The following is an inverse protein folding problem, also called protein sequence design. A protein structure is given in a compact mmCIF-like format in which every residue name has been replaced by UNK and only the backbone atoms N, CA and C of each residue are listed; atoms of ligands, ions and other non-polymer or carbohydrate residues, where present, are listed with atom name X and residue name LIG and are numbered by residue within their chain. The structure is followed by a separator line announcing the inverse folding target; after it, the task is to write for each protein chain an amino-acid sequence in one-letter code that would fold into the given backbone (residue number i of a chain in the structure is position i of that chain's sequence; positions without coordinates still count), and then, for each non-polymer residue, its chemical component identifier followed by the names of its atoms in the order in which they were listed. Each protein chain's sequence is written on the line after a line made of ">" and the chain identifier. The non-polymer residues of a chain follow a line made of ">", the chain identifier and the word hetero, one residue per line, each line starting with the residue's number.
data_IF_781179529805
#
_entry.id   IF_781179529805
#
_cell.length_a   1.000
_cell.length_b   1.000
_cell.length_c   1.000
_cell.angle_alpha   90.00
_cell.angle_beta   90.00
_cell.angle_gamma   90.00
#
_symmetry.space_group_name_H-M   'P 1'
#
loop_
_entity.id
_entity.type
_entity.pdbx_description
1 polymer ?
#
# COMPACT_ATOMS: atom_id res chain seq x y z
N UNK A 1 -22.69 12.69 -19.30
CA UNK A 1 -22.87 11.65 -19.82
C UNK A 1 -24.49 11.49 -20.20
N UNK A 2 -24.77 10.77 -21.13
CA UNK A 2 -26.31 10.67 -21.70
C UNK A 2 -25.99 9.02 -21.78
N UNK A 3 -27.24 8.72 -21.59
CA UNK A 3 -27.38 7.06 -20.93
C UNK A 3 -27.34 6.17 -22.40
N UNK A 4 -27.25 6.22 -23.66
CA UNK A 4 -26.58 6.18 -24.82
C UNK A 4 -25.44 5.87 -25.06
N UNK A 5 -24.49 7.00 -24.35
CA UNK A 5 -23.03 7.85 -24.65
C UNK A 5 -22.64 6.73 -23.59
N UNK A 6 -23.25 5.98 -22.11
CA UNK A 6 -22.73 5.30 -21.49
C UNK A 6 -22.58 3.75 -22.19
N UNK A 7 -23.93 3.59 -22.62
CA UNK A 7 -24.05 1.91 -22.48
C UNK A 7 -23.10 1.57 -24.24
N UNK A 8 -22.64 2.30 -24.72
CA UNK A 8 -21.67 2.78 -25.98
C UNK A 8 -20.61 2.38 -25.09
N UNK A 9 -19.96 3.19 -24.46
CA UNK A 9 -18.81 3.38 -23.81
C UNK A 9 -18.42 1.71 -23.17
N UNK A 10 -19.63 1.48 -22.32
CA UNK A 10 -19.43 0.13 -21.17
C UNK A 10 -19.38 -1.11 -22.29
N UNK A 11 -19.60 -1.26 -23.49
CA UNK A 11 -19.08 -2.12 -24.54
C UNK A 11 -18.24 -1.66 -24.90
N UNK A 12 -17.93 -0.55 -25.32
CA UNK A 12 -16.38 -0.46 -26.47
C UNK A 12 -15.48 -0.40 -25.47
N UNK A 13 -15.34 -0.19 -24.26
CA UNK A 13 -14.43 -0.70 -22.75
C UNK A 13 -14.67 -1.71 -22.08
N UNK A 14 -15.59 -2.76 -22.36
CA UNK A 14 -15.23 -3.95 -22.17
C UNK A 14 -15.89 -4.28 -20.99
N UNK A 15 -16.78 -3.06 -20.32
CA UNK A 15 -17.03 -3.23 -18.77
C UNK A 15 -18.09 -3.69 -18.19
N UNK A 16 -17.74 -4.65 -17.49
CA UNK A 16 -19.03 -5.63 -16.08
C UNK A 16 -19.45 -4.95 -14.95
N UNK A 17 -20.63 -5.27 -14.92
CA UNK A 17 -20.75 -4.47 -13.27
C UNK A 17 -20.91 -5.80 -12.60
N UNK A 18 -19.87 -6.22 -11.50
CA UNK A 18 -19.74 -7.21 -10.84
C UNK A 18 -20.75 -6.92 -9.41
N UNK A 19 -21.76 -7.44 -9.03
CA UNK A 19 -22.39 -7.15 -7.63
C UNK A 19 -22.35 -9.08 -6.92
N UNK A 20 -21.66 -8.57 -6.11
CA UNK A 20 -21.36 -9.70 -4.84
C UNK A 20 -22.71 -9.57 -3.79
N UNK A 21 -23.64 -10.91 -3.41
CA UNK A 21 -24.66 -11.07 -2.59
C UNK A 21 -24.51 -12.10 -1.99
N UNK A 22 -24.72 -11.17 -0.52
CA UNK A 22 -25.16 -12.61 0.53
C UNK A 22 -25.94 -12.61 1.63
N UNK A 23 -27.39 -12.65 1.43
CA UNK A 23 -28.38 -12.27 1.84
C UNK A 23 -29.05 -11.37 2.12
N UNK A 24 -29.16 -10.89 0.69
CA UNK A 24 -29.86 -9.22 0.46
C UNK A 24 -30.88 -9.34 -0.33
N UNK A 25 -31.64 -10.26 -0.08
CA UNK A 25 -33.22 -10.73 -0.54
C UNK A 25 -34.35 -9.02 -0.64
N UNK A 26 -33.85 -8.08 0.14
CA UNK A 26 -34.60 -6.76 0.42
C UNK A 26 -33.99 -5.63 -0.65
N UNK A 27 -32.85 -5.98 -1.04
CA UNK A 27 -32.25 -4.09 -1.87
C UNK A 27 -32.51 -5.37 -3.17
N UNK A 28 -31.50 -6.31 -3.52
CA UNK A 28 -30.71 -6.78 -4.57
C UNK A 28 -31.95 -6.85 -5.65
N UNK A 29 -32.93 -6.92 -5.72
CA UNK A 29 -33.52 -6.47 -6.53
C UNK A 29 -33.60 -5.28 -7.52
N UNK A 30 -33.79 -3.89 -6.81
CA UNK A 30 -33.86 -2.58 -6.86
C UNK A 30 -32.07 -2.46 -7.44
N UNK A 31 -31.19 -3.25 -6.94
CA UNK A 31 -29.82 -2.97 -7.35
C UNK A 31 -29.27 -3.41 -8.84
N UNK A 32 -30.13 -4.79 -9.11
CA UNK A 32 -30.34 -5.26 -10.44
C UNK A 32 -30.87 -4.50 -11.43
N UNK A 33 -32.12 -4.33 -10.99
CA UNK A 33 -33.25 -3.30 -12.09
C UNK A 33 -32.66 -2.19 -12.64
N UNK A 34 -31.91 -1.09 -11.39
CA UNK A 34 -30.73 0.02 -11.33
C UNK A 34 -29.47 0.17 -12.52
N UNK A 35 -28.95 -1.64 -12.20
CA UNK A 35 -28.08 -1.78 -13.31
C UNK A 35 -28.36 -2.00 -14.69
N UNK A 36 -29.49 -2.63 -14.82
CA UNK A 36 -29.70 -3.44 -15.98
C UNK A 36 -30.21 -1.62 -16.96
N UNK A 37 -30.76 -0.69 -16.45
CA UNK A 37 -30.87 0.53 -17.09
C UNK A 37 -29.50 1.16 -17.69
N UNK A 38 -28.40 0.52 -17.49
CA UNK A 38 -26.95 0.92 -18.05
C UNK A 38 -26.68 -0.36 -18.99
N UNK A 39 -26.44 -1.45 -18.59
CA UNK A 39 -25.76 -2.90 -19.36
C UNK A 39 -26.34 -3.89 -18.51
N UNK A 40 -26.70 -5.02 -19.50
CA UNK A 40 -26.83 -6.24 -19.14
C UNK A 40 -25.41 -6.91 -18.98
N UNK A 41 -24.39 -6.70 -18.87
CA UNK A 41 -22.96 -7.22 -18.89
C UNK A 41 -23.21 -7.16 -17.04
N UNK A 42 -23.43 -7.63 -16.65
CA UNK A 42 -23.89 -8.08 -15.00
C UNK A 42 -23.33 -9.10 -14.77
N UNK A 43 -22.27 -9.39 -13.83
CA UNK A 43 -21.77 -10.99 -12.77
C UNK A 43 -21.91 -10.77 -11.33
N UNK A 44 -23.27 -11.48 -11.41
CA UNK A 44 -23.36 -11.33 -9.64
C UNK A 44 -23.20 -12.69 -9.44
N UNK A 45 -22.65 -12.73 -8.11
CA UNK A 45 -22.09 -13.61 -7.07
C UNK A 45 -22.38 -14.18 -5.83
N UNK A 46 -23.35 -14.54 -5.85
CA UNK A 46 -24.20 -15.55 -4.70
C UNK A 46 -23.35 -16.17 -3.62
N UNK A 47 -22.86 -15.41 -2.84
CA UNK A 47 -21.95 -16.32 -1.72
C UNK A 47 -22.57 -17.36 -1.19
N UNK A 48 -23.60 -18.44 -1.50
CA UNK A 48 -24.10 -19.07 -0.77
C UNK A 48 -24.81 -18.40 0.70
N UNK A 49 -26.32 -17.32 0.00
CA UNK A 49 -27.18 -17.52 0.45
C UNK A 49 -28.26 -18.42 0.85
N UNK A 50 -28.62 -17.95 2.18
CA UNK A 50 -30.06 -18.90 2.87
C UNK A 50 -31.39 -18.17 2.88
N UNK A 51 -31.45 -16.99 2.07
CA UNK A 51 -32.73 -16.25 2.02
C UNK A 51 -33.42 -16.23 0.42
N UNK A 52 -34.53 -15.35 0.30
CA UNK A 52 -34.83 -15.36 -1.18
C UNK A 52 -33.76 -15.13 -1.85
N UNK A 53 -32.70 -14.60 -1.98
CA UNK A 53 -31.75 -14.21 -3.17
C UNK A 53 -31.58 -14.84 -4.05
N UNK A 54 -31.43 -16.42 -3.88
CA UNK A 54 -31.37 -17.02 -4.82
C UNK A 54 -32.40 -17.34 -5.99
N UNK A 55 -33.77 -16.91 -5.61
CA UNK A 55 -34.88 -17.22 -5.99
C UNK A 55 -35.25 -15.78 -6.87
N UNK A 56 -34.57 -14.85 -6.65
CA UNK A 56 -34.50 -13.28 -6.59
C UNK A 56 -33.58 -13.34 -8.21
N UNK A 57 -32.17 -13.75 -7.94
CA UNK A 57 -31.86 -14.17 -9.24
C UNK A 57 -31.96 -14.76 -10.22
N UNK A 58 -32.92 -15.96 -10.33
CA UNK A 58 -33.37 -16.65 -10.73
C UNK A 58 -34.13 -15.78 -11.88
N UNK A 59 -34.64 -14.94 -11.58
CA UNK A 59 -35.99 -14.42 -12.45
C UNK A 59 -34.66 -13.27 -13.03
N UNK A 60 -33.84 -13.52 -13.54
CA UNK A 60 -33.01 -12.15 -14.12
C UNK A 60 -31.88 -13.18 -15.41
N UNK A 61 -32.40 -14.43 -16.05
CA UNK A 61 -31.45 -14.93 -17.18
C UNK A 61 -30.60 -14.53 -17.93
N UNK A 62 -30.88 -12.96 -18.29
CA UNK A 62 -30.16 -12.44 -19.13
C UNK A 62 -28.38 -12.23 -18.23
N UNK A 63 -28.80 -12.16 -17.25
CA UNK A 63 -27.03 -11.85 -16.41
C UNK A 63 -26.41 -12.90 -15.76
N UNK A 64 -25.06 -12.65 -15.72
CA UNK A 64 -24.80 -14.59 -15.70
C UNK A 64 -24.43 -14.62 -14.00
N UNK A 65 -25.33 -15.71 -13.45
CA UNK A 65 -25.32 -15.71 -11.96
C UNK A 65 -24.03 -16.94 -11.73
N UNK A 66 -23.50 -16.85 -10.46
CA UNK A 66 -22.46 -17.67 -9.98
C UNK A 66 -22.70 -17.81 -8.69
N UNK A 67 -23.32 -19.07 -8.14
CA UNK A 67 -23.92 -19.62 -6.81
C UNK A 67 -22.92 -20.40 -6.04
N UNK A 68 -22.00 -20.21 -4.99
CA UNK A 68 -21.94 -20.51 -3.95
C UNK A 68 -22.52 -22.00 -3.07
N UNK A 69 -21.94 -22.75 -2.92
CA UNK A 69 -22.47 -23.77 -1.78
C UNK A 69 -22.71 -23.33 -0.67
N UNK A 70 -21.91 -22.55 -0.44
CA UNK A 70 -21.55 -21.90 1.50
C UNK A 70 -20.95 -20.64 0.95
N UNK A 71 -21.23 -20.03 2.34
CA UNK A 71 -20.52 -18.10 2.59
C UNK A 71 -18.82 -18.21 2.58
N UNK A 72 -18.01 -18.10 1.76
CA UNK A 72 -16.82 -17.88 1.61
C UNK A 72 -15.96 -16.63 2.37
N UNK A 73 -17.30 -15.20 2.46
CA UNK A 73 -16.80 -14.25 2.19
C UNK A 73 -16.76 -13.35 1.41
N UNK A 74 -16.96 -12.35 1.17
CA UNK A 74 -17.04 -10.87 0.07
C UNK A 74 -15.44 -11.06 -0.33
N UNK A 75 -14.69 -11.07 0.16
CA UNK A 75 -13.29 -11.41 -1.10
C UNK A 75 -13.16 -12.68 -1.39
N UNK A 76 -13.93 -13.74 -1.32
CA UNK A 76 -13.18 -14.71 -1.92
C UNK A 76 -14.69 -14.51 -3.30
N UNK A 77 -15.73 -13.62 -3.41
CA UNK A 77 -17.24 -13.58 -4.14
C UNK A 77 -16.69 -12.95 -5.10
N UNK A 78 -16.02 -11.44 -4.57
CA UNK A 78 -15.16 -10.94 -5.91
C UNK A 78 -13.93 -11.68 -6.62
N UNK A 79 -12.88 -12.02 -6.25
CA UNK A 79 -11.72 -12.95 -6.61
C UNK A 79 -13.04 -14.04 -7.92
N UNK A 80 -13.65 -15.06 -7.47
CA UNK A 80 -14.50 -15.48 -8.55
C UNK A 80 -15.45 -14.57 -9.31
N UNK A 81 -15.64 -13.66 -9.23
CA UNK A 81 -16.40 -12.91 -10.21
C UNK A 81 -15.25 -12.25 -11.01
N UNK A 82 -14.07 -11.75 -10.08
CA UNK A 82 -12.53 -10.92 -11.24
C UNK A 82 -12.51 -12.14 -12.20
N UNK A 83 -12.21 -13.37 -12.02
CA UNK A 83 -12.13 -14.40 -12.92
C UNK A 83 -13.14 -14.40 -13.43
N UNK A 84 -14.21 -14.71 -13.43
CA UNK A 84 -15.29 -15.18 -14.37
C UNK A 84 -15.36 -13.69 -15.44
N UNK A 85 -14.93 -12.79 -14.76
CA UNK A 85 -15.08 -11.21 -15.87
C UNK A 85 -13.93 -11.75 -17.06
N UNK A 86 -12.86 -12.13 -16.41
CA UNK A 86 -11.66 -11.96 -17.46
C UNK A 86 -12.01 -13.45 -18.66
N UNK A 87 -12.67 -14.18 -17.57
CA UNK A 87 -13.06 -15.39 -19.12
C UNK A 87 -13.72 -15.09 -20.11
N UNK A 88 -15.29 -14.18 -19.67
CA UNK A 88 -15.90 -13.28 -20.79
C UNK A 88 -15.27 -12.38 -21.28
N UNK A 89 -14.23 -12.04 -21.21
CA UNK A 89 -13.16 -11.00 -21.88
C UNK A 89 -13.34 -9.93 -21.52
N UNK A 90 -14.01 -9.47 -20.38
CA UNK A 90 -14.01 -8.03 -20.16
C UNK A 90 -12.64 -7.15 -19.28
N UNK A 91 -12.59 -6.25 -19.94
CA UNK A 91 -11.18 -5.39 -19.39
C UNK A 91 -11.14 -4.65 -18.53
N UNK A 92 -12.50 -4.59 -17.53
CA UNK A 92 -12.83 -3.71 -16.91
C UNK A 92 -14.01 -4.66 -15.78
N UNK A 93 -13.95 -4.16 -14.41
CA UNK A 93 -15.29 -4.44 -13.91
C UNK A 93 -15.74 -2.90 -12.57
N UNK A 94 -16.62 -2.70 -12.77
CA UNK A 94 -17.35 -1.85 -12.07
C UNK A 94 -18.27 -2.65 -10.64
N UNK A 95 -17.60 -2.42 -9.23
CA UNK A 95 -17.93 -3.21 -8.50
C UNK A 95 -19.17 -2.80 -7.64
N UNK A 96 -20.09 -3.18 -7.12
CA UNK A 96 -21.75 -2.75 -6.93
C UNK A 96 -21.90 -3.38 -5.51
N UNK A 97 -22.20 -2.57 -4.27
CA UNK A 97 -22.74 -4.02 -2.97
C UNK A 97 -24.27 -3.85 -3.51
N UNK A 98 -24.68 -5.28 -3.02
CA UNK A 98 -26.31 -5.79 -3.17
C UNK A 98 -27.01 -4.81 -1.83
N UNK A 99 -26.62 -4.35 -1.19
CA UNK A 99 -27.22 -3.98 0.00
C UNK A 99 -28.13 -2.52 -0.27
N UNK A 100 -27.74 -1.86 -1.32
CA UNK A 100 -28.81 -0.61 -1.61
C UNK A 100 -28.22 0.44 -1.56
N UNK A 101 -26.75 0.43 -0.55
CA UNK A 101 -26.27 1.62 -0.30
C UNK A 101 -25.49 2.36 -1.60
N UNK A 102 -25.39 2.04 -2.32
CA UNK A 102 -24.78 2.85 -3.31
C UNK A 102 -25.81 2.85 -4.75
N UNK A 103 -26.12 4.12 -5.40
CA UNK A 103 -27.02 4.37 -6.67
C UNK A 103 -26.16 3.72 -7.95
N UNK A 104 -26.97 3.06 -8.60
CA UNK A 104 -26.26 2.37 -9.93
C UNK A 104 -26.24 3.77 -10.74
N UNK A 105 -26.60 4.83 -10.92
CA UNK A 105 -27.28 6.08 -11.23
C UNK A 105 -25.84 6.72 -11.06
N UNK A 106 -24.80 6.49 -10.20
CA UNK A 106 -23.12 6.62 -10.45
C UNK A 106 -22.23 5.56 -11.22
N UNK A 107 -22.86 4.86 -11.80
CA UNK A 107 -21.99 4.22 -13.22
C UNK A 107 -21.74 5.08 -14.25
N UNK A 108 -22.16 5.78 -14.65
CA UNK A 108 -21.88 6.86 -15.41
C UNK A 108 -20.76 7.89 -14.94
N UNK A 109 -20.24 8.12 -13.51
CA UNK A 109 -19.20 8.88 -13.01
C UNK A 109 -17.76 8.24 -13.19
N UNK A 110 -18.08 6.33 -12.61
CA UNK A 110 -16.96 5.91 -13.36
C UNK A 110 -16.54 5.57 -14.70
N UNK A 111 -17.75 5.67 -15.46
CA UNK A 111 -17.39 5.27 -17.09
C UNK A 111 -16.98 6.74 -17.85
N UNK A 112 -17.44 7.95 -17.46
CA UNK A 112 -16.84 9.01 -17.67
C UNK A 112 -15.38 9.05 -17.40
N UNK A 113 -15.38 9.13 -15.86
CA UNK A 113 -13.91 8.93 -15.08
C UNK A 113 -12.74 8.28 -16.41
N UNK A 114 -13.13 6.87 -16.44
CA UNK A 114 -12.44 5.64 -16.97
C UNK A 114 -12.21 6.17 -18.77
N UNK A 115 -13.12 7.19 -19.08
CA UNK A 115 -12.61 7.59 -20.71
C UNK A 115 -11.88 8.88 -20.71
N UNK A 116 -11.67 9.94 -19.31
CA UNK A 116 -10.64 10.77 -19.09
C UNK A 116 -9.18 10.60 -19.31
N UNK A 117 -9.00 8.82 -18.96
CA UNK A 117 -7.37 8.25 -18.49
C UNK A 117 -6.80 7.94 -19.45
N UNK A 118 -5.84 8.21 -19.36
CA UNK A 118 -5.08 7.76 -20.56
C UNK A 118 -4.32 6.30 -20.82
N UNK A 119 -4.60 5.95 -19.49
CA UNK A 119 -3.82 4.26 -18.93
C UNK A 119 -4.63 3.90 -18.06
N UNK A 120 -4.53 2.75 -17.73
CA UNK A 120 -5.29 1.38 -16.62
C UNK A 120 -5.23 2.02 -15.34
N UNK A 121 -6.63 2.64 -14.43
CA UNK A 121 -6.87 3.23 -13.34
C UNK A 121 -7.70 2.46 -12.58
N UNK A 122 -7.71 2.39 -11.51
CA UNK A 122 -8.22 1.67 -10.24
C UNK A 122 -9.35 3.15 -9.89
N UNK A 123 -10.61 2.98 -9.82
CA UNK A 123 -11.58 4.11 -9.25
C UNK A 123 -12.16 3.70 -8.24
N UNK A 124 -11.79 4.96 -7.21
CA UNK A 124 -12.92 3.97 -5.84
C UNK A 124 -13.84 5.46 -5.24
N UNK A 125 -15.43 5.12 -5.37
CA UNK A 125 -15.76 5.88 -5.01
C UNK A 125 -15.84 6.68 -3.35
N UNK A 126 -16.06 7.75 -3.80
CA UNK A 126 -15.56 8.63 -2.33
C UNK A 126 -16.88 9.39 -1.95
N UNK A 127 -17.55 8.65 -1.20
CA UNK A 127 -19.07 8.88 -0.21
C UNK A 127 -18.74 10.39 0.50
N UNK A 128 -18.10 11.15 0.77
CA UNK A 128 -18.37 12.35 0.86
C UNK A 128 -18.26 12.07 2.76
N UNK A 129 -17.47 11.79 3.30
CA UNK A 129 -17.22 10.91 4.68
C UNK A 129 -17.99 12.38 5.63
N UNK A 130 -17.67 13.56 5.46
CA UNK A 130 -18.16 14.82 6.15
C UNK A 130 -19.73 15.31 5.72
N UNK A 131 -20.34 14.86 4.98
CA UNK A 131 -21.97 15.13 5.43
C UNK A 131 -22.55 14.54 6.60
N UNK A 132 -23.34 15.54 7.15
CA UNK A 132 -24.40 15.47 8.42
C UNK A 132 -24.81 14.09 7.89
N UNK A 133 -25.12 13.03 9.47
CA UNK A 133 -25.88 11.47 8.85
C UNK A 133 -24.69 10.78 9.13
N UNK A 134 -23.45 11.04 8.67
CA UNK A 134 -22.70 9.73 9.01
C UNK A 134 -22.03 9.17 10.57
N UNK A 135 -22.51 7.77 10.64
CA UNK A 135 -22.08 7.94 12.04
C UNK A 135 -20.22 7.62 12.31
N UNK A 136 -20.09 8.42 13.36
CA UNK A 136 -18.56 9.00 13.72
C UNK A 136 -17.55 8.35 13.67
N UNK A 137 -17.75 6.54 14.10
CA UNK A 137 -17.10 5.66 13.73
C UNK A 137 -16.90 5.04 12.53
N UNK A 138 -17.90 5.62 11.62
CA UNK A 138 -17.49 5.09 9.61
C UNK A 138 -16.74 5.94 9.43
N UNK A 139 -16.27 7.68 10.38
CA UNK A 139 -15.30 8.49 9.35
C UNK A 139 -14.08 8.42 10.21
N UNK A 140 -14.01 7.66 11.60
CA UNK A 140 -13.06 6.97 12.12
C UNK A 140 -12.27 5.95 11.53
N UNK A 141 -13.00 5.01 10.96
CA UNK A 141 -12.42 3.65 10.22
C UNK A 141 -11.73 4.39 9.20
N UNK A 142 -12.48 5.39 8.12
CA UNK A 142 -11.97 5.55 7.17
C UNK A 142 -10.49 6.58 6.89
N UNK A 143 -10.79 7.46 8.41
CA UNK A 143 -9.52 8.47 8.25
C UNK A 143 -8.46 6.94 8.30
N UNK A 144 -8.33 5.82 9.31
CA UNK A 144 -7.44 5.12 9.41
C UNK A 144 -6.85 3.92 8.52
N UNK A 145 -8.32 4.24 7.16
CA UNK A 145 -7.70 3.07 6.12
C UNK A 145 -6.69 4.18 5.02
N UNK A 146 -7.49 5.18 5.18
CA UNK A 146 -6.62 6.56 4.26
C UNK A 146 -4.82 6.86 4.87
N UNK A 147 -4.36 6.41 5.90
CA UNK A 147 -3.77 7.11 6.47
C UNK A 147 -2.79 5.97 5.95
N UNK A 148 -3.00 4.39 6.67
CA UNK A 148 -2.29 3.28 5.84
C UNK A 148 -2.20 3.07 4.87
N UNK A 149 -3.33 3.63 3.87
CA UNK A 149 -3.54 3.21 2.41
C UNK A 149 -1.95 4.19 1.64
N UNK A 150 -2.07 5.66 2.16
CA UNK A 150 -0.75 6.81 1.71
C UNK A 150 0.24 5.90 2.44
N UNK A 151 0.41 5.58 3.76
CA UNK A 151 2.03 5.29 3.98
C UNK A 151 2.47 4.22 3.55
N UNK A 152 1.92 2.81 2.68
CA UNK A 152 1.82 2.24 2.19
C UNK A 152 2.35 2.09 0.40
N UNK A 153 1.80 3.09 -0.38
CA UNK A 153 1.60 3.70 -1.25
C UNK A 153 2.18 4.52 -2.09
N UNK A 154 2.21 5.97 -0.90
CA UNK A 154 2.83 7.18 -1.13
C UNK A 154 1.08 8.54 -1.87
N UNK A 155 -0.04 7.48 -2.25
CA UNK A 155 -1.45 7.48 -2.98
C UNK A 155 -1.87 8.33 -1.24
N UNK A 156 -2.51 9.59 -1.59
CA UNK A 156 -3.39 10.14 -0.75
C UNK A 156 -4.81 10.08 -1.42
N UNK A 157 -6.25 9.41 -0.82
CA UNK A 157 -7.11 9.35 -0.95
C UNK A 157 -8.11 9.60 0.05
N UNK A 158 -9.46 10.11 -0.44
CA UNK A 158 -10.09 10.74 0.56
C UNK A 158 -11.26 9.13 1.05
N UNK A 159 -11.47 8.45 0.52
CA UNK A 159 -12.36 6.91 0.94
C UNK A 159 -11.30 6.06 0.51
N UNK A 160 -11.08 5.35 1.22
CA UNK A 160 -10.12 4.08 0.84
C UNK A 160 -11.23 2.28 1.32
N UNK A 161 -12.40 2.88 1.54
CA UNK A 161 -13.25 1.52 2.18
C UNK A 161 -14.86 1.47 1.55
N UNK A 162 -14.94 2.77 0.32
CA UNK A 162 -16.57 1.98 -0.30
C UNK A 162 -15.87 0.80 -1.00
N UNK A 163 -16.98 -0.01 -1.11
CA UNK A 163 -17.20 -1.24 -1.92
C UNK A 163 -17.40 -0.78 -3.50
N UNK A 164 -17.62 0.45 -3.93
CA UNK A 164 -17.93 0.65 -5.12
C UNK A 164 -17.00 1.40 -5.94
N UNK A 165 -16.29 0.51 -6.96
CA UNK A 165 -15.08 0.32 -7.57
C UNK A 165 -15.34 0.53 -8.86
N UNK A 166 -13.97 0.40 -9.85
CA UNK A 166 -13.65 0.13 -11.08
C UNK A 166 -12.52 -0.51 -11.20
N UNK A 167 -12.24 -1.59 -11.46
CA UNK A 167 -11.00 -2.70 -11.49
C UNK A 167 -10.74 -2.73 -12.79
N UNK A 168 -9.28 -2.38 -13.11
CA UNK A 168 -8.69 -2.98 -14.51
C UNK A 168 -8.28 -4.26 -14.28
N UNK A 169 -9.17 -5.13 -14.68
CA UNK A 169 -8.98 -6.44 -14.81
C UNK A 169 -7.60 -7.19 -15.09
N UNK A 170 -6.68 -6.85 -15.87
CA UNK A 170 -5.90 -6.87 -16.49
C UNK A 170 -4.36 -6.48 -16.13
N UNK A 171 -4.65 -5.86 -14.66
CA UNK A 171 -3.40 -4.73 -14.05
C UNK A 171 -3.76 -5.03 -12.85
N UNK A 172 -4.60 -5.78 -12.45
CA UNK A 172 -5.11 -6.30 -10.59
C UNK A 172 -4.00 -7.62 -10.54
N UNK A 173 -3.59 -8.09 -9.29
CA UNK A 173 -2.90 -9.12 -8.91
C UNK A 173 -3.26 -10.12 -9.05
N UNK A 174 -3.07 -11.23 -9.90
CA UNK A 174 -3.26 -12.76 -9.82
C UNK A 174 -3.66 -12.94 -8.88
N UNK A 175 -3.04 -13.42 -7.54
CA UNK A 175 -3.36 -14.16 -6.06
C UNK A 175 -3.14 -12.50 -5.01
N UNK A 176 -4.24 -13.60 -4.19
CA UNK A 176 -4.10 -13.33 -2.94
C UNK A 176 -4.62 -13.55 -1.57
N UNK A 177 -3.72 -12.52 -0.99
CA UNK A 177 -3.60 -13.61 0.61
C UNK A 177 -5.16 -13.75 1.55
N UNK A 178 -5.86 -12.74 0.94
CA UNK A 178 -7.12 -12.72 2.22
C UNK A 178 -8.28 -13.17 1.79
N UNK A 179 -9.32 -13.40 1.93
CA UNK A 179 -10.83 -14.14 1.61
C UNK A 179 -12.02 -13.21 1.79
N UNK A 180 -11.49 -12.30 2.83
CA UNK A 180 -13.25 -11.53 3.40
C UNK A 180 -12.79 -10.19 3.27
N UNK A 181 -13.37 -9.39 4.23
CA UNK A 181 -13.45 -7.93 3.66
C UNK A 181 -11.77 -7.35 4.05
N UNK A 182 -10.67 -7.81 4.22
CA UNK A 182 -9.38 -7.21 4.26
C UNK A 182 -9.15 -7.55 2.65
N UNK A 183 -9.47 -8.10 1.91
CA UNK A 183 -9.27 -8.07 0.39
C UNK A 183 -9.35 -6.88 -0.16
N UNK A 184 -10.31 -6.34 0.07
CA UNK A 184 -10.77 -4.94 -0.35
C UNK A 184 -9.71 -4.17 -0.21
N UNK A 185 -8.47 -4.00 1.11
CA UNK A 185 -7.64 -3.24 1.16
C UNK A 185 -6.75 -4.03 0.31
N UNK A 186 -6.16 -5.05 0.63
CA UNK A 186 -4.74 -5.55 0.11
C UNK A 186 -4.92 -5.77 -1.74
N UNK A 187 -6.05 -5.87 -2.39
CA UNK A 187 -6.03 -5.47 -3.48
C UNK A 187 -6.08 -3.71 -4.33
N UNK A 188 -6.08 -3.25 -3.13
CA UNK A 188 -6.15 -1.28 -3.96
C UNK A 188 -4.67 -1.38 -3.15
N UNK A 189 -3.97 -1.62 -2.60
CA UNK A 189 -2.64 -0.94 -2.11
C UNK A 189 -1.96 -2.14 -3.26
N UNK A 190 -1.88 -3.21 -3.50
CA UNK A 190 -0.76 -4.18 -4.27
C UNK A 190 -1.37 -3.88 -5.51
N UNK A 191 -2.17 -3.11 -6.14
CA UNK A 191 -2.64 -2.79 -7.20
C UNK A 191 -1.94 -1.36 -7.59
N UNK A 192 -1.69 -0.38 -6.45
CA UNK A 192 -1.23 0.92 -6.75
C UNK A 192 0.42 0.58 -6.59
N UNK A 193 0.89 -0.77 -6.11
CA UNK A 193 2.57 -1.03 -5.94
C UNK A 193 3.13 -1.44 -7.51
N UNK A 194 1.55 -2.18 -8.59
CA UNK A 194 2.17 -2.26 -9.60
C UNK A 194 2.11 -0.63 -10.56
N UNK A 195 2.26 -0.15 -10.15
CA UNK A 195 2.06 0.89 -10.75
C UNK A 195 1.01 1.76 -11.63
N UNK A 196 0.01 1.25 -11.15
CA UNK A 196 -1.55 1.54 -11.46
C UNK A 196 -1.84 2.80 -10.71
N UNK A 197 -2.73 3.81 -11.45
CA UNK A 197 -3.08 5.15 -11.00
C UNK A 197 -4.45 4.49 -10.32
N UNK A 198 -4.62 5.17 -8.59
CA UNK A 198 -5.64 4.67 -8.15
C UNK A 198 -6.29 6.00 -7.46
N UNK A 199 -7.54 6.53 -7.99
CA UNK A 199 -8.10 7.52 -8.01
C UNK A 199 -9.33 7.84 -7.28
N UNK A 200 -10.08 8.81 -6.52
CA UNK A 200 -11.67 8.74 -6.12
C UNK A 200 -12.15 9.48 -7.22
N UNK A 201 -13.48 8.72 -7.11
CA UNK A 201 -14.44 9.89 -7.70
C UNK A 201 -16.01 9.97 -6.94
N UNK A 202 -16.73 11.29 -7.25
CA UNK A 202 -17.49 11.37 -6.25
C UNK A 202 -19.15 10.58 -6.13
N UNK A 203 -19.34 10.00 -5.26
CA UNK A 203 -20.33 9.07 -5.53
C UNK A 203 -21.47 9.21 -4.31
N UNK A 204 -22.65 8.94 -4.90
CA UNK A 204 -23.93 9.31 -3.75
C UNK A 204 -23.98 7.64 -2.91
N UNK A 205 -24.27 8.17 -1.44
CA UNK A 205 -24.50 7.15 -0.77
C UNK A 205 -25.83 7.05 -0.04
N UNK A 206 -26.64 6.40 0.40
CA UNK A 206 -28.17 6.39 1.09
C UNK A 206 -27.56 5.35 2.16
N UNK A 207 -27.55 6.63 3.24
CA UNK A 207 -27.72 5.64 5.12
C UNK A 207 -29.05 5.52 5.28
N UNK A 208 -29.94 4.19 4.76
CA UNK A 208 -30.74 3.96 5.59
C UNK A 208 -30.94 2.61 6.67
N UNK A 209 -30.86 3.21 7.84
CA UNK A 209 -31.22 2.03 9.15
C UNK A 209 -31.82 1.00 8.71
N UNK A 210 -33.07 1.15 8.19
CA UNK A 210 -34.09 0.23 8.09
C UNK A 210 -33.87 -0.71 7.31
N UNK A 211 -32.85 -0.46 6.28
CA UNK A 211 -31.92 -1.58 4.89
C UNK A 211 -31.11 -1.70 5.20
N UNK A 212 -30.22 -1.45 5.92
CA UNK A 212 -29.31 -1.62 5.95
C UNK A 212 -28.56 -2.79 7.07
N UNK A 213 -28.34 -3.88 6.19
CA UNK A 213 -27.62 -5.38 6.44
C UNK A 213 -26.31 -5.42 6.40
N UNK A 214 -25.38 -5.07 7.63
CA UNK A 214 -24.10 -5.07 7.78
C UNK A 214 -23.56 -6.57 8.11
N UNK A 215 -23.49 -7.43 7.48
CA UNK A 215 -22.08 -8.60 7.92
C UNK A 215 -20.87 -8.43 8.41
N UNK A 216 -20.56 -7.21 8.45
CA UNK A 216 -18.86 -7.00 9.37
C UNK A 216 -18.99 -7.18 10.87
N UNK A 217 -18.42 -8.27 11.35
CA UNK A 217 -18.10 -8.40 12.12
C UNK A 217 -16.74 -7.20 13.26
N UNK A 218 -16.90 -6.50 14.18
CA UNK A 218 -16.10 -5.47 14.47
C UNK A 218 -14.81 -6.16 15.42
N UNK A 219 -14.64 -6.71 16.06
CA UNK A 219 -13.12 -7.33 16.38
C UNK A 219 -12.42 -8.64 15.27
N UNK A 220 -13.25 -9.79 15.24
CA UNK A 220 -13.39 -10.56 14.29
C UNK A 220 -11.98 -9.91 12.96
N UNK A 221 -13.19 -9.10 12.48
CA UNK A 221 -12.69 -8.50 10.83
C UNK A 221 -11.47 -7.26 10.60
N UNK A 222 -11.51 -6.38 12.08
CA UNK A 222 -10.98 -5.62 12.33
C UNK A 222 -9.44 -6.22 12.91
N UNK A 223 -9.99 -6.89 13.35
CA UNK A 223 -8.13 -8.03 13.70
C UNK A 223 -7.52 -8.45 12.33
N UNK A 224 -8.11 -8.96 11.19
CA UNK A 224 -7.71 -9.47 10.05
C UNK A 224 -7.40 -8.09 9.15
N UNK A 225 -7.78 -6.91 9.47
CA UNK A 225 -7.39 -5.76 8.54
C UNK A 225 -5.81 -4.84 9.29
N UNK A 226 -6.12 -5.78 10.46
CA UNK A 226 -4.64 -5.33 11.64
C UNK A 226 -3.84 -6.06 10.85
N UNK A 227 -3.78 -7.21 11.25
CA UNK A 227 -2.73 -8.74 10.63
C UNK A 227 -2.44 -7.93 9.05
N UNK A 228 -3.21 -7.68 8.47
CA UNK A 228 -2.92 -7.40 6.95
C UNK A 228 -2.10 -6.29 6.57
N UNK A 229 -2.63 -5.50 8.00
CA UNK A 229 -2.01 -4.06 7.60
C UNK A 229 -0.14 -4.30 8.05
N UNK A 230 -0.28 -4.35 8.97
CA UNK A 230 1.26 -5.08 9.37
C UNK A 230 1.95 -6.07 8.40
N UNK A 231 1.38 -6.73 7.11
CA UNK A 231 2.38 -7.45 6.39
C UNK A 231 2.38 -6.36 5.61
N UNK A 232 1.26 -5.77 4.86
CA UNK A 232 1.20 -4.65 3.85
C UNK A 232 2.59 -3.64 4.15
N UNK A 233 2.42 -3.38 5.26
CA UNK A 233 3.69 -2.44 5.90
C UNK A 233 5.08 -3.04 6.06
N UNK A 234 5.12 -4.11 6.80
CA UNK A 234 6.22 -5.06 6.54
C UNK A 234 6.91 -5.04 5.04
N UNK A 235 6.13 -5.65 4.03
CA UNK A 235 6.57 -5.77 2.30
C UNK A 235 7.03 -4.34 1.96
N UNK A 236 6.30 -2.91 2.84
CA UNK A 236 6.29 -1.88 2.22
C UNK A 236 8.00 -1.67 2.24
N UNK A 237 7.85 -1.70 3.72
CA UNK A 237 9.56 -1.46 4.50
C UNK A 237 10.50 -2.20 3.36
N UNK A 238 10.30 -3.32 3.65
CA UNK A 238 11.63 -4.35 3.49
C UNK A 238 11.50 -4.08 1.42
N UNK A 239 10.60 -4.63 0.76
CA UNK A 239 10.58 -4.76 -0.43
C UNK A 239 10.20 -3.74 -1.35
N UNK A 240 9.34 -2.99 -1.05
CA UNK A 240 8.89 -2.02 -2.30
C UNK A 240 9.63 -0.58 -2.30
N UNK A 241 10.28 -0.13 -1.34
CA UNK A 241 10.57 0.93 -0.77
C UNK A 241 11.93 0.59 -1.39
N UNK A 242 13.00 -0.55 -1.11
CA UNK A 242 13.71 -1.02 -1.60
C UNK A 242 14.23 -1.18 -2.98
N UNK A 243 13.25 -1.52 -3.56
CA UNK A 243 12.88 -1.93 -5.20
C UNK A 243 12.57 -0.81 -5.82
N UNK A 244 11.75 -0.12 -5.65
CA UNK A 244 11.55 1.45 -5.64
C UNK A 244 12.73 2.61 -6.32
N UNK A 245 13.41 2.49 -5.09
CA UNK A 245 14.95 3.25 -4.66
C UNK A 245 15.73 2.70 -5.90
N UNK A 246 16.34 1.01 -5.64
CA UNK A 246 16.88 0.68 -6.84
C UNK A 246 16.50 0.84 -8.33
N UNK A 247 15.17 0.70 -8.14
CA UNK A 247 14.65 0.61 -9.93
C UNK A 247 14.73 1.93 -10.26
N UNK A 248 14.57 2.70 -9.28
CA UNK A 248 14.70 4.83 -9.83
C UNK A 248 16.54 4.79 -9.61
N UNK A 249 16.93 4.40 -9.04
CA UNK A 249 18.83 4.34 -9.19
C UNK A 249 19.38 3.83 -10.50
N UNK A 250 19.12 2.53 -11.19
CA UNK A 250 19.38 2.37 -12.60
C UNK A 250 18.84 2.97 -13.33
N UNK A 251 17.61 3.56 -13.15
CA UNK A 251 17.11 4.41 -14.36
C UNK A 251 18.50 5.94 -14.67
N UNK A 252 18.93 6.51 -13.57
CA UNK A 252 19.62 7.72 -13.43
C UNK A 252 21.10 7.19 -13.06
N UNK A 253 21.85 7.88 -14.02
CA UNK A 253 23.52 7.88 -14.29
C UNK A 253 23.57 8.39 -13.17
N UNK A 254 24.72 8.02 -12.39
CA UNK A 254 25.47 8.65 -10.80
C UNK A 254 25.61 9.28 -10.94
N UNK A 255 25.90 10.08 -12.07
CA UNK A 255 26.44 11.47 -12.64
C UNK A 255 24.80 12.43 -11.97
N UNK A 256 23.81 11.67 -12.72
CA UNK A 256 22.47 12.49 -12.32
C UNK A 256 22.28 12.40 -11.28
N UNK A 257 22.20 11.46 -10.49
CA UNK A 257 21.58 11.21 -8.85
C UNK A 257 22.95 12.26 -8.38
N UNK A 258 24.23 12.08 -8.06
CA UNK A 258 24.25 13.01 -7.40
C UNK A 258 24.22 14.56 -7.89
N UNK A 259 24.09 14.83 -8.98
CA UNK A 259 23.54 16.07 -9.23
C UNK A 259 22.20 16.81 -8.85
N UNK A 260 21.11 15.49 -9.04
CA UNK A 260 19.51 15.84 -8.74
C UNK A 260 19.10 15.64 -7.53
N UNK A 261 20.08 14.26 -7.07
CA UNK A 261 19.52 14.24 -5.44
C UNK A 261 20.71 14.12 -4.36
N UNK A 262 21.67 14.93 -4.98
CA UNK A 262 22.58 15.66 -3.88
C UNK A 262 22.68 17.01 -3.65
N UNK A 263 23.09 17.48 -5.06
CA UNK A 263 23.28 18.44 -5.17
C UNK A 263 22.08 19.73 -5.05
N UNK A 264 21.22 18.98 -5.95
CA UNK A 264 19.94 20.01 -6.40
C UNK A 264 18.85 19.45 -5.55
N UNK A 265 18.42 18.75 -3.94
CA UNK A 265 17.73 18.49 -3.76
C UNK A 265 17.79 19.10 -2.43
N UNK A 266 16.30 19.52 -1.84
CA UNK A 266 15.53 20.30 -1.44
C UNK A 266 16.28 20.23 0.24
N UNK A 267 16.43 21.41 0.67
CA UNK A 267 17.07 21.78 1.74
C UNK A 267 18.77 22.33 1.89
N UNK A 268 18.77 22.49 2.91
CA UNK A 268 20.19 23.59 3.31
C UNK A 268 21.59 22.43 2.91
N UNK A 269 23.06 22.80 2.88
CA UNK A 269 23.83 21.92 2.86
C UNK A 269 24.26 21.19 4.05
N UNK A 270 23.73 21.95 5.09
CA UNK A 270 23.75 21.28 6.97
C UNK A 270 22.88 20.40 6.90
N UNK A 271 21.41 20.32 6.21
CA UNK A 271 20.42 19.28 6.19
C UNK A 271 21.01 18.06 5.34
N UNK A 272 21.56 18.13 3.98
CA UNK A 272 22.08 17.24 3.59
C UNK A 272 23.46 16.37 4.16
N UNK A 273 24.70 17.33 4.81
CA UNK A 273 25.25 16.79 5.64
C UNK A 273 24.85 15.81 6.98
N UNK A 274 23.77 15.87 7.55
CA UNK A 274 23.22 15.47 8.70
C UNK A 274 22.10 14.20 8.21
N UNK A 275 21.76 14.66 7.19
CA UNK A 275 21.13 13.34 6.20
C UNK A 275 21.81 11.91 6.10
N UNK A 276 23.28 12.36 5.29
CA UNK A 276 24.34 11.50 5.48
C UNK A 276 24.62 11.01 6.90
N UNK A 277 25.26 11.99 7.30
CA UNK A 277 25.63 11.40 9.33
C UNK A 277 24.88 10.62 9.69
N UNK A 278 23.34 10.64 9.67
CA UNK A 278 22.07 10.03 10.43
C UNK A 278 22.20 8.51 9.75
N UNK A 279 22.17 8.27 8.18
CA UNK A 279 21.98 7.23 7.18
C UNK A 279 23.56 6.36 7.72
N UNK A 280 24.92 7.27 7.64
CA UNK A 280 25.70 6.39 8.07
C UNK A 280 26.16 5.81 9.86
N UNK A 281 25.18 6.73 10.80
CA UNK A 281 25.01 5.87 12.18
C UNK A 281 24.48 4.74 12.09
N UNK A 282 23.33 5.26 11.88
CA UNK A 282 22.30 3.74 11.65
C UNK A 282 22.99 2.49 10.91
N UNK A 283 23.34 2.93 9.93
CA UNK A 283 24.28 1.73 8.82
C UNK A 283 25.26 0.90 10.28
N UNK A 284 26.11 1.52 10.88
CA UNK A 284 27.27 0.69 11.31
C UNK A 284 26.32 0.69 13.01
N UNK A 285 25.13 0.98 13.31
CA UNK A 285 24.56 0.69 14.69
C UNK A 285 24.16 -0.47 14.62
N UNK A 286 24.40 -1.06 15.74
CA UNK A 286 23.91 -2.79 16.22
C UNK A 286 22.26 -2.81 16.01
N UNK A 287 21.42 -2.20 15.30
CA UNK A 287 20.28 -2.61 15.37
C UNK A 287 19.75 -3.35 13.50
N UNK A 288 20.69 -4.40 13.48
CA UNK A 288 20.14 -5.09 12.30
C UNK A 288 18.69 -5.38 12.07
N UNK A 289 17.95 -5.29 10.75
CA UNK A 289 16.99 -5.64 10.37
C UNK A 289 16.16 -4.42 10.80
N UNK A 290 16.66 -3.53 11.66
CA UNK A 290 15.65 -2.10 11.37
C UNK A 290 16.16 -0.77 10.81
N UNK A 291 17.50 -0.93 10.17
CA UNK A 291 18.02 -0.02 9.92
C UNK A 291 17.34 1.06 8.98
N UNK A 292 16.69 0.34 7.76
CA UNK A 292 15.21 0.98 7.43
C UNK A 292 14.27 1.63 8.12
N UNK A 293 13.82 0.81 8.70
CA UNK A 293 12.61 1.65 9.44
C UNK A 293 12.95 3.21 10.79
N UNK A 294 14.21 2.53 10.93
CA UNK A 294 14.75 3.34 12.18
C UNK A 294 15.49 4.94 11.33
N UNK A 295 15.89 4.80 10.05
CA UNK A 295 16.42 5.98 9.04
C UNK A 295 15.37 6.31 8.88
N UNK A 296 14.27 5.75 8.36
CA UNK A 296 13.14 7.01 7.41
C UNK A 296 12.51 7.57 8.69
N UNK A 297 12.21 6.74 10.02
CA UNK A 297 11.41 7.43 11.11
C UNK A 297 12.62 8.58 11.97
N UNK A 298 13.70 8.60 12.07
CA UNK A 298 14.35 9.60 12.20
C UNK A 298 14.39 10.30 11.36
N UNK A 299 14.32 10.43 10.08
CA UNK A 299 14.74 10.90 9.21
C UNK A 299 13.46 12.40 8.90
N UNK A 300 12.20 11.62 9.52
CA UNK A 300 11.00 12.35 9.13
C UNK A 300 11.20 13.20 10.97
N UNK A 301 11.31 12.85 11.65
CA UNK A 301 11.47 13.54 13.07
C UNK A 301 12.18 14.60 12.87
N UNK A 302 13.44 14.60 12.42
CA UNK A 302 14.30 15.35 11.85
C UNK A 302 14.71 16.59 11.17
N UNK A 303 13.09 16.18 10.49
CA UNK A 303 12.97 16.93 8.98
C UNK A 303 14.18 16.79 8.09
N UNK A 304 14.81 15.62 7.83
CA UNK A 304 16.36 15.70 7.08
C UNK A 304 15.75 14.62 6.19
N UNK A 305 16.81 14.84 4.86
CA UNK A 305 16.47 14.28 3.57
C UNK A 305 16.79 13.00 3.56
N UNK A 306 15.46 12.09 3.69
CA UNK A 306 15.01 10.94 3.81
C UNK A 306 15.54 10.00 2.84
N UNK A 307 15.72 10.31 1.85
CA UNK A 307 16.85 9.15 0.36
C UNK A 307 18.02 9.24 0.97
N UNK A 308 19.12 10.84 1.07
CA UNK A 308 20.06 10.85 1.39
C UNK A 308 20.57 9.98 2.88
N UNK A 309 19.99 9.99 3.76
CA UNK A 309 19.98 9.45 5.44
C UNK A 309 19.85 7.84 4.88
N UNK A 310 18.77 7.54 4.14
CA UNK A 310 18.74 5.71 3.39
C UNK A 310 19.73 5.46 2.77
N UNK A 311 20.28 5.99 1.52
CA UNK A 311 21.00 5.65 1.20
C UNK A 311 22.62 5.71 1.75
N UNK A 312 23.17 6.69 2.49
CA UNK A 312 23.92 6.49 3.60
C UNK A 312 23.73 5.28 4.70
N UNK A 313 23.09 4.89 4.64
CA UNK A 313 22.74 3.71 6.03
C UNK A 313 22.86 2.62 4.84
N UNK A 314 23.08 2.17 4.24
CA UNK A 314 23.12 1.24 3.56
C UNK A 314 25.04 0.89 3.15
N UNK A 315 25.71 1.26 4.17
CA UNK A 315 27.01 1.11 4.37
C UNK A 315 27.58 0.35 4.45
N UNK A 316 26.65 -1.01 5.51
CA UNK A 316 26.68 -1.98 5.85
C UNK A 316 26.03 -3.19 4.84
N UNK A 317 26.73 -3.07 3.53
CA UNK A 317 26.17 -3.98 2.80
C UNK A 317 26.55 -5.54 3.11
N UNK A 318 25.87 -6.92 2.62
CA UNK A 318 26.28 -7.92 2.96
C UNK A 318 27.84 -8.25 3.13
N UNK A 319 28.44 -8.05 2.28
CA UNK A 319 29.98 -8.00 2.38
C UNK A 319 30.96 -7.29 3.03
N UNK A 320 30.21 -6.50 3.59
CA UNK A 320 30.92 -5.55 4.52
C UNK A 320 30.89 -5.74 5.78
N UNK A 321 29.90 -6.74 6.18
CA UNK A 321 29.28 -6.84 7.46
C UNK A 321 30.15 -7.26 8.15
N UNK A 322 31.27 -8.52 7.98
CA UNK A 322 32.17 -8.78 8.64
C UNK A 322 33.04 -7.90 8.80
N UNK A 323 33.79 -6.95 8.07
CA UNK A 323 34.62 -6.35 8.56
C UNK A 323 34.16 -5.12 9.71
N UNK A 324 32.73 -4.50 9.59
CA UNK A 324 31.81 -3.55 10.40
C UNK A 324 32.15 -4.57 12.34
N UNK A 325 31.86 -5.81 12.09
CA UNK A 325 31.40 -6.50 13.15
C UNK A 325 33.12 -7.01 13.90
N UNK A 326 33.99 -6.83 12.87
CA UNK A 326 35.40 -7.12 13.34
C UNK A 326 36.13 -5.39 13.84
N UNK A 327 35.77 -4.62 13.04
CA UNK A 327 36.22 -2.88 13.58
C UNK A 327 35.67 -2.88 14.74
N UNK A 328 34.40 -2.96 15.04
CA UNK A 328 33.45 -2.84 16.02
C UNK A 328 33.63 -3.66 17.44
N UNK A 329 34.22 -4.97 16.90
CA UNK A 329 35.12 -5.85 18.06
C UNK A 329 36.51 -5.18 18.70
N UNK A 330 37.20 -4.52 17.75
CA UNK A 330 38.31 -4.02 17.85
C UNK A 330 38.26 -3.02 18.56
N UNK A 331 37.42 -1.91 18.50
CA UNK A 331 37.43 -0.69 19.11
C UNK A 331 36.85 -0.85 20.41
N UNK A 332 35.85 -1.82 20.89
CA UNK A 332 35.25 -2.02 21.76
C UNK A 332 36.26 -2.85 23.24
N UNK A 333 37.04 -3.32 22.26
CA UNK A 333 38.29 -4.22 23.41
C UNK A 333 38.96 -3.30 24.03
N UNK A 334 39.51 -2.17 24.40
CA UNK A 334 39.48 -1.50 25.58
C UNK A 334 39.11 -1.22 26.66
N UNK A 335 37.54 -1.52 26.34
CA UNK A 335 36.40 -1.31 27.07
C UNK A 335 35.99 -2.23 28.03
N UNK A 336 36.39 -3.84 27.41
CA UNK A 336 36.03 -4.49 27.83
C UNK A 336 36.75 -5.76 28.56
N UNK A 337 37.44 -6.62 29.25
CA UNK A 337 38.03 -7.36 29.69
C UNK A 337 37.77 -8.84 28.97
N UNK A 338 38.25 -9.00 27.63
CA UNK A 338 37.62 -9.75 27.20
C UNK A 338 38.81 -10.56 26.00
N UNK A 339 38.94 -11.54 25.57
CA UNK A 339 39.86 -12.67 25.14
C UNK A 339 40.15 -11.46 24.04
N UNK A 340 41.54 -10.78 23.92
CA UNK A 340 42.51 -10.47 23.04
C UNK A 340 42.85 -11.03 21.57
N UNK A 341 41.92 -12.40 21.32
CA UNK A 341 42.79 -13.21 19.97
C UNK A 341 41.18 -13.19 19.21
N UNK A 342 40.86 -12.00 19.23
CA UNK A 342 39.33 -11.23 17.99
C UNK A 342 39.89 -11.69 16.61
N UNK A 343 40.90 -11.45 16.09
CA UNK A 343 41.86 -11.50 14.90
C UNK A 343 41.99 -13.08 14.47
N UNK A 344 41.98 -14.29 15.13
CA UNK A 344 42.52 -15.59 14.85
C UNK A 344 41.06 -16.27 14.69
N UNK A 345 39.75 -16.39 15.21
CA UNK A 345 38.90 -16.39 15.33
C UNK A 345 37.66 -16.37 14.04
N UNK A 346 36.75 -17.54 13.70
CA UNK A 346 35.65 -17.44 12.65
C UNK A 346 34.79 -16.20 13.32
N UNK A 347 34.46 -14.41 12.24
CA UNK A 347 33.76 -13.66 12.67
C UNK A 347 32.50 -14.56 12.10
N UNK A 348 31.41 -15.47 13.37
CA UNK A 348 30.40 -15.88 13.43
C UNK A 348 29.37 -15.23 14.37
N UNK A 349 27.88 -15.49 14.31
CA UNK A 349 27.18 -15.03 15.01
C UNK A 349 27.41 -15.30 16.88
N UNK A 350 27.93 -16.75 17.19
CA UNK A 350 28.33 -17.15 18.62
C UNK A 350 29.34 -16.09 19.15
N UNK A 351 30.25 -15.73 18.33
CA UNK A 351 31.41 -14.54 18.44
C UNK A 351 30.85 -13.34 19.14
N UNK A 352 29.89 -12.81 18.64
CA UNK A 352 29.12 -11.83 18.79
C UNK A 352 28.23 -11.93 20.08
N UNK A 353 27.48 -13.24 20.44
CA UNK A 353 26.97 -13.63 21.31
C UNK A 353 27.38 -13.79 22.73
N UNK A 354 29.16 -14.41 22.87
CA UNK A 354 29.91 -14.05 23.88
C UNK A 354 30.66 -12.77 23.92
N UNK A 355 30.70 -12.05 23.12
CA UNK A 355 31.43 -10.68 23.29
C UNK A 355 30.31 -9.52 22.87
N UNK A 356 29.14 -9.43 23.34
CA UNK A 356 27.79 -8.83 23.33
C UNK A 356 28.35 -6.96 23.63
N UNK A 357 28.56 -7.39 25.09
CA UNK A 357 29.19 -6.03 25.34
C UNK A 357 30.12 -5.09 24.51
N UNK A 358 30.86 -5.63 24.49
CA UNK A 358 32.32 -5.35 23.51
C UNK A 358 31.95 -4.26 22.25
N UNK A 359 31.13 -6.08 21.43
CA UNK A 359 30.77 -5.06 20.24
C UNK A 359 29.37 -3.78 20.27
N UNK A 360 28.53 -3.94 21.33
CA UNK A 360 27.65 -2.55 21.13
C UNK A 360 28.61 -1.70 21.77
N UNK A 361 29.22 -1.61 22.85
CA UNK A 361 30.80 -0.07 22.93
C UNK A 361 31.11 -0.09 21.61
N UNK A 362 32.02 -0.87 21.02
CA UNK A 362 32.98 -0.75 19.88
C UNK A 362 32.15 -0.05 18.44
N UNK A 363 30.52 -0.60 18.16
CA UNK A 363 29.85 -0.13 17.06
C UNK A 363 29.38 1.17 17.78
N UNK A 364 28.90 1.59 18.55
CA UNK A 364 28.64 3.02 19.52
C UNK A 364 29.95 3.67 18.82
N UNK A 365 30.92 3.69 19.22
CA UNK A 365 32.60 4.34 18.72
C UNK A 365 32.47 4.20 17.04
N UNK A 366 32.24 3.26 16.56
CA UNK A 366 32.45 3.28 15.31
C UNK A 366 31.28 4.27 14.32
N UNK A 367 29.84 3.82 14.86
CA UNK A 367 28.94 4.35 14.41
C UNK A 367 28.99 6.36 14.69
N UNK A 368 29.34 6.85 15.56
CA UNK A 368 29.32 8.09 16.02
C UNK A 368 30.86 8.81 15.21
N UNK A 369 31.89 7.85 15.41
CA UNK A 369 33.01 8.59 14.79
C UNK A 369 32.95 8.65 13.05
N UNK A 370 32.36 7.56 12.43
CA UNK A 370 32.42 7.60 11.06
C UNK A 370 31.15 8.21 10.67
N UNK A 371 29.85 8.69 11.85
CA UNK A 371 28.81 9.73 11.16
C UNK A 371 29.21 10.74 11.11
N UNK A 372 29.87 11.28 12.56
CA UNK A 372 30.91 12.83 11.98
C UNK A 372 32.15 12.77 10.67
N UNK A 373 32.46 11.95 10.72
CA UNK A 373 33.55 12.13 9.43
C UNK A 373 32.43 12.36 8.22
N UNK A 374 32.20 11.51 7.73
CA UNK A 374 31.07 11.66 6.92
C UNK A 374 30.19 12.46 6.93
N UNK A 375 29.94 12.85 8.08
CA UNK A 375 28.86 14.17 8.02
C UNK A 375 29.79 15.72 7.36
N UNK A 376 30.89 16.05 8.41
CA UNK A 376 31.71 17.16 7.79
C UNK A 376 32.38 16.95 6.88
N UNK A 377 32.65 15.82 5.95
CA UNK A 377 33.15 15.36 4.84
C UNK A 377 32.15 16.07 4.08
N UNK A 378 31.25 15.60 4.04
CA UNK A 378 29.89 16.06 3.16
C UNK A 378 29.52 17.50 3.07
N UNK A 379 29.65 18.23 4.23
CA UNK A 379 28.79 19.14 4.59
C UNK A 379 30.53 20.51 3.74
N UNK A 380 31.62 20.00 4.15
CA UNK A 380 33.20 20.72 3.26
C UNK A 380 32.56 20.38 1.93
N UNK A 381 32.31 19.33 1.55
CA UNK A 381 32.19 18.82 0.38
C UNK A 381 31.12 20.16 -0.35
N UNK A 382 29.99 20.00 -0.06
CA UNK A 382 28.93 21.02 -0.06
C UNK A 382 28.73 22.12 -0.27
N UNK A 383 29.67 23.11 1.18
CA UNK A 383 30.25 24.58 0.83
C UNK A 383 30.97 24.08 -0.05
N UNK A 384 31.99 23.97 -0.65
CA UNK A 384 32.69 24.27 -1.73
C UNK A 384 31.98 24.23 -2.74
N UNK A 385 31.12 23.45 -3.09
CA UNK A 385 30.09 23.81 -4.86
C UNK A 385 29.22 24.49 -4.82
N UNK A 386 28.26 24.35 -3.53
CA UNK A 386 27.33 25.58 -3.80
C UNK A 386 27.20 26.38 -2.04
N UNK A 387 28.06 27.71 -1.73
CA UNK A 387 28.26 27.94 -0.95
C UNK A 387 26.92 28.89 -0.31
N UNK A 388 25.91 29.14 -1.44
CA UNK A 388 25.10 29.93 -1.14
C UNK A 388 23.99 28.84 -0.27
N UNK A 389 23.94 28.28 0.04
CA UNK A 389 22.76 27.28 0.45
C UNK A 389 23.25 26.52 2.10
N UNK A 390 24.27 27.64 3.02
CA UNK A 390 24.08 27.10 3.80
C UNK A 390 22.53 26.51 5.06
#
# INVERSE_FOLDING_TARGET
>A
MTLPEVQNAVTEKKICILIPTYNNEKTLKRVIDGVLDYTENIIAVNDGSTDSTPQILANYPQITVISLPANKGKGNGLKIGFRKAKELGYHYAITIDSDGQHYPDDIPVFVGALLEEKHDVLLIGNRNMSQDGIPKKSSFGNRFSNFWFWFETGIKLEDTQSGYRLYPLLKIPKKYFTPKFEFEIEIIVRTAWRHVSVKNVPIKVLYDPAERVSHFRPFKDFTRISILNTILVTITLLYIIPRNFVNNFKKKSFKRFIKEDVLESDGSNRTKAFSIALGVFIGFSPFWGFHTLLVISLSILFKLNKVLAFVASNVSLPPFIPFVIAASLFLGSPFVHGDSNILSTELNFELIKNNLLQYVIGSAILATSMSALSGIATFLFLNKLNPENE
#
